data_IF_119649353561
#
_entry.id   IF_119649353561
#
_cell.length_a   1.000
_cell.length_b   1.000
_cell.length_c   1.000
_cell.angle_alpha   90.00
_cell.angle_beta   90.00
_cell.angle_gamma   90.00
#
_symmetry.space_group_name_H-M   'P 1'
#
loop_
_entity.id
_entity.type
_entity.pdbx_description
1 polymer ?
#
# COMPACT_ATOMS: atom_id res chain seq x y z
N UNK A 1 2.71 8.13 8.25
CA UNK A 1 1.62 8.57 8.89
C UNK A 1 0.44 9.45 8.77
N UNK A 2 1.46 10.65 8.21
CA UNK A 2 0.64 11.79 8.73
C UNK A 2 -0.25 12.34 7.28
N UNK A 3 -0.56 10.96 6.97
CA UNK A 3 -1.80 11.83 5.77
C UNK A 3 -3.26 12.14 6.24
N UNK A 4 -3.27 14.12 6.25
CA UNK A 4 -3.91 14.74 6.89
C UNK A 4 -5.93 14.26 6.49
N UNK A 5 -6.01 13.28 5.48
CA UNK A 5 -7.46 12.99 5.49
C UNK A 5 -7.70 11.51 5.03
N UNK A 6 -7.70 10.53 5.54
CA UNK A 6 -8.39 9.31 5.51
C UNK A 6 -9.92 9.20 4.71
N UNK A 7 -10.50 9.23 3.48
CA UNK A 7 -11.72 8.90 3.18
C UNK A 7 -12.52 7.82 4.18
N UNK A 8 -13.23 8.02 4.58
CA UNK A 8 -14.46 6.51 4.58
C UNK A 8 -14.32 5.65 3.65
N UNK A 9 -13.59 5.25 2.49
CA UNK A 9 -13.32 4.63 1.96
C UNK A 9 -12.36 3.50 2.43
N UNK A 10 -12.58 2.03 1.92
CA UNK A 10 -11.89 1.10 2.16
C UNK A 10 -11.27 0.81 4.18
N UNK A 11 -12.56 1.00 4.65
CA UNK A 11 -12.02 0.97 6.59
C UNK A 11 -10.99 -0.09 6.88
N UNK A 12 -11.65 -1.37 6.17
CA UNK A 12 -10.75 -2.48 6.46
C UNK A 12 -9.26 -2.17 6.01
N UNK A 13 -9.08 -1.92 5.02
CA UNK A 13 -7.71 -1.95 3.99
C UNK A 13 -7.13 -1.09 5.10
N UNK A 14 -7.94 0.28 5.82
CA UNK A 14 -7.29 1.60 6.30
C UNK A 14 -6.68 0.68 7.78
N UNK A 15 -7.48 0.05 8.46
CA UNK A 15 -6.95 -0.34 9.18
C UNK A 15 -5.73 -1.43 9.74
N UNK A 16 -6.27 -2.41 8.13
CA UNK A 16 -4.88 -3.11 8.15
C UNK A 16 -3.77 -2.67 7.68
N UNK A 17 -3.20 -1.35 7.22
CA UNK A 17 -2.61 -1.02 6.82
C UNK A 17 -1.73 -0.12 8.52
N UNK A 18 -2.99 0.45 9.09
CA UNK A 18 -2.14 1.05 10.51
C UNK A 18 -1.59 -0.19 11.25
N UNK A 19 -2.38 -1.22 11.17
CA UNK A 19 -1.63 -2.81 11.98
C UNK A 19 -0.08 -2.77 11.37
N UNK A 20 0.08 -3.15 10.11
CA UNK A 20 0.93 -3.57 9.57
C UNK A 20 2.46 -2.41 9.97
N UNK A 21 1.70 -1.21 9.74
CA UNK A 21 3.05 -0.14 10.32
C UNK A 21 2.78 -0.34 11.91
N UNK A 22 2.05 -0.38 13.02
CA UNK A 22 2.75 -0.58 14.13
C UNK A 22 3.17 -2.18 14.38
N UNK A 23 2.87 -3.16 13.68
CA UNK A 23 4.14 -4.48 13.85
C UNK A 23 5.14 -3.89 13.74
N UNK A 24 5.26 -3.35 12.24
CA UNK A 24 7.10 -2.58 12.04
C UNK A 24 7.82 -2.33 13.26
N UNK A 25 6.86 -0.96 13.42
CA UNK A 25 7.60 -0.02 14.38
C UNK A 25 7.82 -0.84 15.64
N UNK A 26 6.76 -1.67 16.30
CA UNK A 26 7.57 -2.38 17.47
C UNK A 26 8.21 -3.60 16.95
N UNK A 27 8.10 -4.20 16.22
CA UNK A 27 9.14 -5.53 16.64
C UNK A 27 10.15 -5.17 15.89
N UNK A 28 10.49 -4.48 14.67
CA UNK A 28 11.61 -3.69 14.11
C UNK A 28 12.99 -3.98 15.13
N UNK A 29 12.57 -3.64 16.30
CA UNK A 29 13.67 -3.51 16.96
C UNK A 29 14.55 -4.37 17.48
N UNK A 30 13.65 -5.24 18.09
CA UNK A 30 13.62 -7.22 18.54
C UNK A 30 14.26 -7.47 17.30
N UNK A 31 13.75 -7.39 16.33
CA UNK A 31 14.09 -8.41 15.16
C UNK A 31 15.51 -8.07 14.46
N UNK A 32 15.94 -6.39 14.66
CA UNK A 32 17.41 -6.61 14.91
C UNK A 32 18.31 -6.76 15.81
N UNK A 33 18.13 -6.57 16.79
CA UNK A 33 18.69 -7.25 17.47
C UNK A 33 19.23 -8.86 18.49
N UNK A 34 17.87 -9.16 17.99
CA UNK A 34 18.05 -10.50 17.93
C UNK A 34 18.47 -11.40 16.60
N UNK A 35 18.31 -10.89 15.56
CA UNK A 35 18.23 -11.97 14.22
C UNK A 35 18.82 -11.31 13.18
N UNK A 36 19.47 -9.82 13.58
CA UNK A 36 19.57 -9.24 12.26
C UNK A 36 18.91 -8.43 11.48
N UNK A 37 17.79 -8.67 11.55
CA UNK A 37 16.95 -8.26 10.40
C UNK A 37 16.24 -6.78 10.60
N UNK A 38 16.41 -5.94 9.48
CA UNK A 38 15.47 -4.44 9.18
C UNK A 38 14.05 -5.05 8.60
N UNK A 39 13.69 -4.14 9.65
CA UNK A 39 12.35 -4.01 9.20
C UNK A 39 11.58 -2.67 8.22
N UNK A 40 11.20 -2.68 7.55
CA UNK A 40 10.31 -1.50 6.99
C UNK A 40 9.03 -1.78 6.65
N UNK A 41 8.66 -1.15 6.43
CA UNK A 41 6.47 -1.13 5.85
C UNK A 41 6.82 0.19 4.61
N UNK A 42 6.28 -0.01 3.30
CA UNK A 42 5.93 1.09 2.43
C UNK A 42 4.82 0.97 1.77
N UNK A 43 3.85 1.97 1.71
CA UNK A 43 2.86 2.55 0.86
C UNK A 43 3.31 2.56 -0.70
N UNK A 44 3.00 1.72 -1.43
CA UNK A 44 3.32 1.83 -2.70
C UNK A 44 2.56 3.19 -3.51
N UNK A 45 1.08 3.10 -2.82
CA UNK A 45 -0.09 3.69 -3.59
C UNK A 45 -0.39 3.05 -4.26
N UNK A 46 -1.41 3.82 -5.23
CA UNK A 46 -2.19 2.92 -6.21
C UNK A 46 -1.59 2.94 -7.63
N UNK A 47 -1.32 1.57 -7.50
CA UNK A 47 -0.52 1.29 -8.77
C UNK A 47 -1.36 0.37 -9.77
N UNK A 48 -2.57 -0.41 -9.35
CA UNK A 48 -3.71 -1.27 -10.28
C UNK A 48 -4.85 -1.04 -9.77
N UNK A 49 -5.33 -0.95 -11.11
CA UNK A 49 -7.06 -0.90 -10.89
C UNK A 49 -7.77 -2.17 -10.62
N UNK A 50 -8.06 -2.29 -8.99
CA UNK A 50 -8.51 -3.67 -8.48
C UNK A 50 -9.97 -4.00 -8.37
N UNK A 51 -10.78 -3.02 -9.33
CA UNK A 51 -12.01 -3.26 -10.43
C UNK A 51 -11.82 -4.54 -10.38
N UNK A 52 -13.86 -4.98 -10.18
CA UNK A 52 -14.29 -6.70 -11.06
C UNK A 52 -13.43 -6.25 -12.74
N UNK A 53 -13.23 -7.56 -13.05
CA UNK A 53 -12.25 -7.19 -14.44
C UNK A 53 -13.68 -6.77 -15.51
N UNK A 54 -14.25 -7.01 -15.73
CA UNK A 54 -15.63 -6.35 -16.49
C UNK A 54 -15.64 -4.66 -16.75
N UNK A 55 -15.77 -4.29 -15.45
CA UNK A 55 -15.71 -3.14 -14.87
C UNK A 55 -14.35 -2.41 -15.58
N UNK A 56 -13.19 -2.77 -15.20
CA UNK A 56 -11.58 -2.58 -15.53
C UNK A 56 -11.41 -2.28 -16.45
N UNK A 57 -12.13 -3.67 -17.78
CA UNK A 57 -11.51 -3.40 -19.37
C UNK A 57 -11.86 -2.26 -19.66
N UNK A 58 -13.63 -2.14 -19.26
CA UNK A 58 -14.37 -0.92 -20.12
C UNK A 58 -14.19 0.18 -19.94
N UNK A 59 -13.11 0.75 -18.58
CA UNK A 59 -12.96 1.67 -18.00
C UNK A 59 -11.51 1.86 -18.77
N UNK A 60 -10.83 0.78 -18.62
CA UNK A 60 -9.56 0.72 -19.38
C UNK A 60 -9.57 1.03 -20.54
N UNK A 61 -10.83 0.89 -21.60
CA UNK A 61 -10.80 1.31 -23.07
C UNK A 61 -11.12 2.98 -22.72
N UNK A 62 -11.94 3.48 -22.01
CA UNK A 62 -12.29 4.70 -21.72
C UNK A 62 -11.44 5.42 -21.40
N UNK A 63 -10.08 5.14 -21.41
CA UNK A 63 -8.66 5.67 -21.49
C UNK A 63 -8.06 5.74 -19.67
N UNK A 64 -9.07 5.00 -18.51
CA UNK A 64 -8.63 4.98 -17.45
C UNK A 64 -7.01 4.30 -17.46
N UNK A 65 -6.79 4.84 -16.45
CA UNK A 65 -5.13 4.21 -15.62
C UNK A 65 -5.09 4.50 -14.56
N UNK A 66 -4.87 3.87 -13.38
CA UNK A 66 -4.51 3.86 -12.32
C UNK A 66 -3.18 5.19 -12.09
N UNK A 67 -2.88 5.84 -11.08
CA UNK A 67 -1.79 7.35 -11.16
C UNK A 67 -0.47 6.77 -11.04
N UNK A 68 -0.21 5.45 -10.40
CA UNK A 68 0.87 5.17 -10.89
C UNK A 68 1.09 3.50 -10.91
N UNK A 69 2.55 3.63 -11.75
CA UNK A 69 2.89 2.26 -12.86
C UNK A 69 3.20 1.38 -12.04
N UNK A 70 3.79 0.13 -12.21
CA UNK A 70 4.23 -0.97 -11.60
C UNK A 70 5.73 -0.49 -11.19
N UNK A 71 6.31 0.31 -11.93
CA UNK A 71 7.74 0.93 -12.18
C UNK A 71 7.74 2.20 -11.24
N UNK A 72 6.92 2.76 -10.70
CA UNK A 72 6.43 3.71 -9.46
C UNK A 72 6.46 3.02 -8.34
N UNK A 73 5.53 1.65 -8.58
CA UNK A 73 5.95 1.27 -7.24
C UNK A 73 7.00 0.26 -7.01
N UNK A 74 7.73 0.31 -8.16
CA UNK A 74 8.89 -0.43 -7.53
C UNK A 74 10.11 -0.45 -7.04
N UNK A 75 10.05 1.17 -7.61
CA UNK A 75 10.75 2.31 -6.99
C UNK A 75 11.00 3.06 -5.59
N UNK A 76 9.51 2.50 -4.92
CA UNK A 76 9.70 2.86 -3.80
C UNK A 76 10.48 2.30 -2.62
N UNK A 77 10.43 1.04 -2.93
CA UNK A 77 11.05 -0.07 -2.18
C UNK A 77 12.47 -0.11 -2.10
#
# INVERSE_FOLDING_TARGET
FSRGYKGAGHPHTNMAKAALNMLTRTSAQEMFEKDGILMTAVDTGWITDERPHPDKMRLAEEGFHAPLDLVDGAARV
#
